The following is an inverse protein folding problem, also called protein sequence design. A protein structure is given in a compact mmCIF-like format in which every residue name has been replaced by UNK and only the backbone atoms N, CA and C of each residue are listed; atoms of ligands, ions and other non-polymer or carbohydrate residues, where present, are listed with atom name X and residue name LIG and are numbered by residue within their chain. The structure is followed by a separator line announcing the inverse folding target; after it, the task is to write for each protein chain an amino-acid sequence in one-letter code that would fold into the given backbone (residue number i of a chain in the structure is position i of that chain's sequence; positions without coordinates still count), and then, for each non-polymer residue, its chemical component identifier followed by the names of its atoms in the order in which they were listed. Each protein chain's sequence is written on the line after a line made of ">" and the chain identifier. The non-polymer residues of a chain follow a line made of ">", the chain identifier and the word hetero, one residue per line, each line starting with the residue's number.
data_IF_704721664793
#
_entry.id   IF_704721664793
#
_cell.length_a   1.000
_cell.length_b   1.000
_cell.length_c   1.000
_cell.angle_alpha   90.00
_cell.angle_beta   90.00
_cell.angle_gamma   90.00
#
_symmetry.space_group_name_H-M   'P 1'
#
loop_
_entity.id
_entity.type
_entity.pdbx_description
1 polymer ?
#
# COMPACT_ATOMS: atom_id res chain seq x y z
N UNK A 1 36.85 44.62 26.22
CA UNK A 1 37.78 44.66 25.01
C UNK A 1 37.37 44.39 23.68
N UNK A 2 36.59 45.26 22.90
CA UNK A 2 35.76 44.78 21.52
C UNK A 2 36.46 44.23 20.61
N UNK A 3 35.65 43.01 20.52
CA UNK A 3 36.19 42.24 18.81
C UNK A 3 35.44 43.13 17.61
N UNK A 4 36.66 43.33 17.02
CA UNK A 4 36.66 43.81 16.10
C UNK A 4 37.73 43.12 14.33
N UNK A 5 38.19 42.09 14.43
CA UNK A 5 38.90 41.88 13.18
C UNK A 5 38.32 42.87 12.11
N UNK A 6 39.59 43.85 11.56
CA UNK A 6 39.45 44.51 10.59
C UNK A 6 39.35 42.79 9.07
N UNK A 7 38.28 43.30 8.69
CA UNK A 7 37.99 42.77 7.61
C UNK A 7 38.90 43.73 6.24
N UNK A 8 40.09 42.96 6.39
CA UNK A 8 41.08 43.82 4.97
C UNK A 8 40.41 43.67 3.46
N UNK A 9 39.67 44.76 3.39
CA UNK A 9 38.99 44.67 1.72
C UNK A 9 40.22 45.41 0.84
N UNK A 10 40.69 44.62 0.25
CA UNK A 10 41.49 44.60 -0.99
C UNK A 10 40.62 45.27 -2.03
N UNK A 11 40.32 46.49 -1.99
CA UNK A 11 40.06 47.05 -3.30
C UNK A 11 40.63 46.61 -4.74
N UNK A 12 40.13 46.55 -5.52
CA UNK A 12 40.80 45.96 -6.95
C UNK A 12 40.95 44.96 -7.75
N UNK A 13 40.26 44.25 -8.69
CA UNK A 13 40.66 43.09 -9.36
C UNK A 13 41.47 42.88 -9.25
N UNK A 14 42.11 41.16 -9.10
CA UNK A 14 43.21 40.49 -9.50
C UNK A 14 43.88 40.89 -11.30
N UNK A 15 44.68 40.99 -11.13
CA UNK A 15 45.27 41.21 -12.66
C UNK A 15 45.16 39.99 -13.38
N UNK A 16 44.83 38.84 -13.11
CA UNK A 16 44.40 37.93 -13.87
C UNK A 16 42.84 38.42 -14.82
N UNK A 17 41.67 39.08 -13.61
CA UNK A 17 40.31 39.17 -13.76
C UNK A 17 40.76 40.49 -15.15
N UNK A 18 41.35 41.28 -14.50
CA UNK A 18 41.88 42.69 -15.42
C UNK A 18 42.14 42.06 -16.74
N UNK A 19 42.92 40.82 -16.85
CA UNK A 19 43.41 40.16 -18.44
C UNK A 19 42.33 40.13 -19.00
N UNK A 20 41.04 39.72 -18.73
CA UNK A 20 40.43 38.96 -19.13
C UNK A 20 38.90 40.11 -19.41
N UNK A 21 39.23 41.22 -18.85
CA UNK A 21 38.35 42.42 -18.33
C UNK A 21 37.94 42.55 -20.51
N UNK A 22 36.45 42.76 -20.73
CA UNK A 22 35.90 43.09 -22.26
C UNK A 22 36.04 44.50 -22.36
N UNK A 23 36.97 44.81 -23.22
CA UNK A 23 37.36 46.33 -23.54
C UNK A 23 36.81 47.41 -23.64
N UNK A 24 34.93 46.97 -24.62
CA UNK A 24 34.07 47.81 -24.77
C UNK A 24 32.84 47.59 -24.07
N UNK A 25 32.40 46.59 -23.01
CA UNK A 25 31.42 46.22 -22.82
C UNK A 25 31.05 46.70 -21.08
N UNK A 26 31.69 47.50 -20.22
CA UNK A 26 32.15 47.57 -19.37
C UNK A 26 31.97 49.17 -19.15
N UNK A 27 31.32 49.94 -20.45
CA UNK A 27 31.73 51.15 -20.12
C UNK A 27 30.50 52.07 -18.67
N UNK A 28 31.46 52.79 -18.18
CA UNK A 28 30.92 53.43 -16.84
C UNK A 28 31.47 52.68 -15.49
N UNK A 29 32.08 51.91 -15.86
CA UNK A 29 32.47 50.92 -14.51
C UNK A 29 34.17 50.99 -14.28
N UNK A 30 34.38 51.51 -13.33
CA UNK A 30 35.58 51.54 -12.40
C UNK A 30 35.90 50.13 -12.26
N UNK A 31 37.37 49.38 -12.71
CA UNK A 31 37.57 48.27 -11.84
C UNK A 31 38.06 48.60 -11.07
N UNK A 32 38.69 49.35 -10.59
CA UNK A 32 39.78 49.65 -9.00
C UNK A 32 38.76 50.17 -7.94
N UNK A 33 37.56 50.47 -8.12
CA UNK A 33 36.01 50.42 -7.30
C UNK A 33 35.65 49.24 -7.62
N UNK A 34 36.10 48.05 -7.62
CA UNK A 34 34.90 47.23 -7.39
C UNK A 34 35.87 45.75 -6.41
N UNK A 35 34.99 45.48 -5.57
CA UNK A 35 35.60 44.55 -4.57
C UNK A 35 35.13 42.67 -5.35
N UNK A 36 36.01 41.85 -5.08
CA UNK A 36 36.20 40.60 -5.17
C UNK A 36 34.43 39.50 -5.15
N UNK A 37 33.88 40.44 -4.20
CA UNK A 37 32.45 39.88 -3.22
C UNK A 37 31.63 40.38 -4.34
N UNK A 38 31.56 41.42 -5.50
CA UNK A 38 30.77 41.77 -5.94
C UNK A 38 29.82 41.14 -7.25
N UNK A 39 28.62 41.38 -6.38
CA UNK A 39 27.66 40.68 -7.76
C UNK A 39 27.60 41.51 -9.12
N UNK A 40 28.02 42.85 -9.52
CA UNK A 40 28.40 43.52 -10.78
C UNK A 40 28.77 42.99 -11.57
N UNK A 41 27.41 42.92 -12.66
CA UNK A 41 27.94 42.13 -14.21
C UNK A 41 28.44 42.24 -14.75
N UNK A 42 29.63 41.93 -15.28
CA UNK A 42 30.72 42.22 -16.27
C UNK A 42 30.92 41.37 -17.10
N UNK A 43 31.38 41.81 -18.11
CA UNK A 43 31.42 41.55 -19.45
C UNK A 43 33.07 40.58 -19.77
N UNK A 44 33.40 39.57 -19.64
CA UNK A 44 34.65 38.67 -20.34
C UNK A 44 34.81 38.70 -21.55
N UNK A 45 36.23 38.43 -21.75
CA UNK A 45 36.77 38.18 -22.77
C UNK A 45 37.69 37.65 -22.62
N UNK A 46 37.78 36.38 -23.39
CA UNK A 46 39.16 35.17 -22.56
C UNK A 46 40.16 35.76 -23.99
N UNK A 47 41.53 35.03 -24.06
CA UNK A 47 42.21 34.92 -25.35
C UNK A 47 41.51 34.22 -26.52
N UNK A 48 40.54 33.20 -26.18
CA UNK A 48 40.33 32.54 -27.63
C UNK A 48 38.98 33.64 -27.97
N UNK A 49 38.85 34.19 -27.96
CA UNK A 49 38.05 35.45 -28.20
C UNK A 49 36.61 35.46 -28.07
N UNK A 50 36.47 34.39 -26.76
CA UNK A 50 35.30 34.19 -26.20
C UNK A 50 34.77 34.99 -25.37
N UNK A 51 33.36 36.24 -25.61
CA UNK A 51 33.05 36.50 -24.59
C UNK A 51 31.86 36.16 -23.86
N UNK A 52 31.57 36.63 -22.24
CA UNK A 52 30.73 36.13 -22.15
C UNK A 52 29.91 37.01 -20.61
N UNK A 53 29.47 37.23 -20.33
CA UNK A 53 28.88 38.06 -18.34
C UNK A 53 28.89 37.04 -17.69
N UNK A 54 29.05 37.88 -16.27
CA UNK A 54 29.19 36.85 -15.48
C UNK A 54 29.59 37.69 -14.23
N UNK A 55 29.16 37.94 -12.70
CA UNK A 55 29.49 38.45 -11.62
C UNK A 55 30.87 38.30 -11.95
N UNK A 56 31.39 39.03 -10.68
CA UNK A 56 32.81 38.65 -10.50
C UNK A 56 33.34 37.43 -8.98
N UNK A 57 32.32 37.70 -8.65
CA UNK A 57 31.99 36.68 -7.53
C UNK A 57 32.63 35.31 -8.22
N UNK A 58 30.97 34.93 -9.23
CA UNK A 58 30.90 33.76 -9.85
C UNK A 58 32.12 33.76 -10.68
N UNK A 59 32.88 34.80 -11.37
CA UNK A 59 34.09 34.81 -12.10
C UNK A 59 35.13 34.23 -11.38
N UNK A 60 35.60 34.73 -9.67
CA UNK A 60 36.68 34.05 -8.95
C UNK A 60 36.37 32.16 -8.55
N UNK A 61 35.00 31.92 -8.32
CA UNK A 61 35.00 30.72 -8.79
C UNK A 61 35.04 29.95 -9.49
N UNK A 62 34.27 29.59 -10.69
CA UNK A 62 34.74 29.22 -12.08
C UNK A 62 36.13 29.75 -12.91
N UNK A 63 36.90 29.32 -12.64
CA UNK A 63 38.63 29.13 -13.00
C UNK A 63 38.86 29.64 -14.41
N UNK A 64 37.78 29.44 -15.57
CA UNK A 64 38.02 29.16 -16.99
C UNK A 64 36.70 29.76 -17.44
N UNK A 65 36.96 30.00 -18.82
CA UNK A 65 35.98 30.75 -19.69
C UNK A 65 35.16 29.13 -20.18
N UNK A 66 33.41 29.25 -19.88
CA UNK A 66 32.57 29.06 -20.36
C UNK A 66 32.46 27.73 -21.68
N UNK A 67 32.39 28.84 -22.36
CA UNK A 67 32.70 28.39 -23.58
C UNK A 67 33.83 27.19 -24.01
N UNK A 68 35.32 27.48 -23.59
CA UNK A 68 36.39 26.71 -23.88
C UNK A 68 36.09 25.34 -22.94
N UNK A 69 35.74 25.68 -21.47
CA UNK A 69 35.32 24.69 -20.60
C UNK A 69 34.33 23.64 -21.70
N UNK A 70 33.36 23.90 -22.24
CA UNK A 70 32.65 23.26 -23.23
C UNK A 70 32.81 22.49 -24.34
N UNK A 71 33.95 23.30 -24.87
CA UNK A 71 34.47 22.77 -25.91
C UNK A 71 35.60 21.88 -25.81
N UNK A 72 36.53 21.53 -24.79
CA UNK A 72 37.46 20.64 -23.98
C UNK A 72 36.52 19.67 -23.23
N UNK A 73 35.43 19.75 -22.34
CA UNK A 73 34.39 18.68 -22.30
C UNK A 73 33.90 17.76 -23.73
N UNK A 74 34.03 18.57 -24.62
CA UNK A 74 33.02 17.75 -26.35
C UNK A 74 34.24 17.37 -26.31
N UNK A 75 35.68 17.79 -26.33
CA UNK A 75 36.77 17.07 -27.20
C UNK A 75 36.86 15.58 -26.07
N UNK A 76 37.50 16.03 -25.02
CA UNK A 76 37.22 14.54 -24.46
C UNK A 76 36.55 13.51 -24.25
N UNK A 77 34.92 13.88 -24.39
CA UNK A 77 33.77 13.38 -24.87
C UNK A 77 33.93 12.22 -26.08
N UNK A 78 34.15 13.09 -27.38
CA UNK A 78 34.59 12.49 -28.13
C UNK A 78 35.62 11.81 -28.25
N UNK A 79 36.80 11.98 -27.81
CA UNK A 79 38.00 10.92 -27.61
C UNK A 79 38.17 10.03 -27.17
N UNK A 80 37.64 9.88 -25.83
CA UNK A 80 36.87 8.71 -24.73
C UNK A 80 36.07 7.89 -25.82
N UNK A 81 35.31 8.24 -26.93
CA UNK A 81 34.58 7.61 -27.66
C UNK A 81 35.10 6.87 -28.79
N UNK A 82 36.22 7.18 -29.08
CA UNK A 82 37.12 6.20 -29.99
C UNK A 82 37.73 4.85 -29.76
N UNK A 83 37.99 5.57 -28.45
CA UNK A 83 38.68 4.27 -27.37
C UNK A 83 38.03 3.06 -26.92
N UNK A 84 36.67 3.38 -26.76
CA UNK A 84 35.55 2.40 -26.61
C UNK A 84 36.18 0.66 -27.12
N UNK A 85 36.47 -0.14 -26.89
CA UNK A 85 36.26 -1.62 -27.07
C UNK A 85 35.32 -1.73 -27.09
N UNK A 86 34.39 -2.04 -28.09
CA UNK A 86 33.15 -2.64 -28.42
C UNK A 86 32.95 -4.45 -27.78
N UNK A 87 32.53 -4.51 -26.74
CA UNK A 87 32.86 -5.66 -26.22
C UNK A 87 31.17 -6.46 -26.11
N UNK A 88 30.90 -7.71 -26.36
CA UNK A 88 29.55 -8.13 -26.55
C UNK A 88 28.99 -8.30 -25.26
N UNK A 89 27.78 -8.86 -25.01
CA UNK A 89 26.98 -9.17 -23.60
C UNK A 89 27.67 -10.19 -23.67
N UNK A 90 27.98 -11.45 -24.20
CA UNK A 90 28.80 -12.72 -23.37
C UNK A 90 29.92 -12.60 -22.88
N UNK A 91 31.11 -11.55 -23.40
CA UNK A 91 32.37 -11.40 -22.74
C UNK A 91 32.60 -10.38 -21.54
N UNK A 92 30.75 -9.66 -21.16
CA UNK A 92 30.80 -8.55 -20.21
C UNK A 92 29.76 -9.52 -18.94
N UNK A 93 29.01 -10.14 -19.55
CA UNK A 93 28.57 -11.14 -18.55
C UNK A 93 27.89 -11.93 -18.99
N UNK A 94 28.45 -13.18 -18.99
CA UNK A 94 28.03 -14.61 -19.51
C UNK A 94 26.98 -15.74 -18.92
N UNK A 95 26.70 -15.06 -17.42
CA UNK A 95 25.32 -15.42 -16.83
C UNK A 95 24.47 -14.95 -16.77
N UNK A 96 24.20 -13.56 -17.57
CA UNK A 96 23.13 -12.76 -18.23
C UNK A 96 23.03 -13.49 -19.30
N UNK A 97 23.89 -13.69 -20.26
CA UNK A 97 23.61 -14.52 -21.52
C UNK A 97 23.17 -15.39 -21.23
N UNK A 98 22.78 -16.31 -20.93
CA UNK A 98 22.12 -17.61 -20.52
C UNK A 98 20.91 -17.37 -20.69
N UNK A 99 20.69 -16.10 -19.99
CA UNK A 99 19.05 -15.52 -19.72
C UNK A 99 18.97 -15.09 -20.60
N UNK A 100 19.43 -15.29 -22.08
CA UNK A 100 18.68 -14.70 -23.43
C UNK A 100 17.83 -15.37 -23.93
N UNK A 101 16.62 -14.84 -24.06
CA UNK A 101 15.48 -15.25 -25.49
C UNK A 101 16.07 -16.35 -26.45
N UNK A 102 15.64 -17.84 -26.66
CA UNK A 102 16.44 -18.55 -28.33
C UNK A 102 15.61 -18.12 -29.17
N UNK A 103 14.71 -17.62 -29.16
CA UNK A 103 13.97 -17.09 -31.05
C UNK A 103 13.57 -15.68 -30.90
N UNK A 104 12.62 -15.35 -29.92
CA UNK A 104 12.62 -14.03 -30.07
C UNK A 104 13.26 -12.97 -30.10
N UNK A 105 14.50 -12.56 -30.37
CA UNK A 105 15.56 -11.98 -30.32
C UNK A 105 16.01 -12.02 -32.00
N UNK A 106 15.00 -12.71 -32.88
CA UNK A 106 15.24 -12.22 -34.73
C UNK A 106 16.63 -12.81 -34.68
N UNK A 107 16.84 -14.36 -34.21
CA UNK A 107 18.22 -14.64 -34.30
C UNK A 107 19.63 -14.02 -33.93
N UNK A 108 19.46 -12.31 -33.03
CA UNK A 108 20.37 -12.18 -32.74
C UNK A 108 20.94 -12.74 -31.31
N UNK A 109 22.48 -13.05 -31.45
CA UNK A 109 22.72 -13.94 -30.26
C UNK A 109 23.39 -13.41 -29.11
N UNK A 110 24.13 -13.30 -27.83
CA UNK A 110 24.90 -12.84 -27.38
C UNK A 110 25.90 -12.52 -26.96
N UNK A 111 26.67 -13.42 -28.18
CA UNK A 111 27.83 -12.82 -28.55
C UNK A 111 27.97 -12.12 -29.98
N UNK A 112 27.09 -11.58 -30.47
CA UNK A 112 27.15 -10.64 -31.35
C UNK A 112 26.39 -9.41 -31.02
N UNK A 113 25.31 -9.33 -29.93
CA UNK A 113 25.14 -8.30 -29.52
C UNK A 113 26.20 -7.12 -28.63
N UNK A 114 26.14 -6.38 -28.90
CA UNK A 114 27.21 -4.92 -27.95
C UNK A 114 26.33 -4.63 -27.10
N UNK A 115 27.47 -4.89 -26.11
CA UNK A 115 27.31 -4.91 -24.67
C UNK A 115 26.32 -3.17 -24.04
N UNK A 116 26.64 -2.53 -24.61
CA UNK A 116 26.44 -1.12 -24.60
C UNK A 116 25.63 -0.47 -25.63
N UNK A 117 24.71 -1.49 -26.18
CA UNK A 117 23.63 -0.84 -27.26
C UNK A 117 22.66 0.30 -26.92
N UNK A 118 22.40 0.58 -25.67
CA UNK A 118 21.98 1.46 -24.81
C UNK A 118 20.35 1.15 -24.33
N UNK A 119 19.14 1.51 -25.12
CA UNK A 119 18.05 2.11 -24.61
C UNK A 119 17.19 0.51 -25.31
N UNK A 120 17.78 -0.06 -26.30
CA UNK A 120 17.52 -1.36 -27.11
C UNK A 120 16.91 -2.36 -25.73
N UNK A 121 15.40 -2.54 -26.27
CA UNK A 121 15.26 -4.12 -25.17
C UNK A 121 14.86 -5.23 -26.47
N UNK A 122 15.57 -6.25 -24.77
CA UNK A 122 15.66 -7.40 -25.84
C UNK A 122 15.04 -8.66 -24.79
N UNK A 123 14.42 -9.37 -25.77
CA UNK A 123 14.10 -10.79 -24.75
C UNK A 123 14.61 -11.57 -24.37
N UNK A 124 14.49 -11.80 -22.98
CA UNK A 124 15.02 -12.37 -21.81
C UNK A 124 13.88 -13.97 -21.59
N UNK A 125 14.27 -14.85 -21.01
CA UNK A 125 13.66 -15.79 -20.47
C UNK A 125 14.54 -16.65 -18.96
N UNK A 126 13.81 -17.10 -18.03
CA UNK A 126 14.66 -17.58 -17.12
C UNK A 126 14.39 -19.07 -17.04
N UNK A 127 15.02 -20.09 -16.31
CA UNK A 127 15.37 -21.08 -16.32
C UNK A 127 13.39 -21.95 -15.88
N UNK A 128 12.20 -21.05 -15.53
CA UNK A 128 10.98 -21.21 -14.88
C UNK A 128 10.04 -21.15 -16.53
N UNK A 129 11.33 -20.51 -17.36
CA UNK A 129 10.19 -20.49 -18.56
C UNK A 129 9.40 -19.09 -18.60
N UNK A 130 9.33 -18.32 -17.48
CA UNK A 130 8.92 -16.73 -18.00
C UNK A 130 9.80 -15.52 -18.89
N UNK A 131 9.20 -15.18 -19.84
CA UNK A 131 9.61 -14.09 -20.74
C UNK A 131 9.30 -12.96 -20.60
N UNK A 132 10.20 -12.47 -20.69
CA UNK A 132 9.79 -10.26 -20.50
C UNK A 132 10.89 -10.31 -21.10
N UNK A 133 10.48 -8.65 -21.47
CA UNK A 133 11.56 -7.27 -22.15
C UNK A 133 12.27 -6.95 -21.30
N UNK A 134 13.65 -6.70 -21.40
CA UNK A 134 14.23 -5.70 -20.79
C UNK A 134 15.34 -4.90 -21.52
N UNK A 135 16.07 -3.97 -21.20
CA UNK A 135 17.59 -3.41 -21.31
C UNK A 135 18.84 -4.22 -20.94
N UNK A 136 19.57 -4.63 -21.68
CA UNK A 136 21.03 -5.30 -20.97
C UNK A 136 21.46 -3.90 -19.57
N UNK A 137 21.89 -3.13 -19.78
CA UNK A 137 22.01 -2.08 -19.09
C UNK A 137 21.55 -2.38 -17.75
N UNK A 138 19.86 -2.22 -17.97
CA UNK A 138 19.34 -2.39 -16.33
C UNK A 138 19.44 -4.28 -16.14
N UNK A 139 19.26 -5.05 -16.99
CA UNK A 139 19.46 -6.51 -16.32
C UNK A 139 21.18 -6.14 -15.78
N UNK A 140 21.78 -5.92 -16.20
CA UNK A 140 23.07 -6.14 -15.86
C UNK A 140 23.64 -5.13 -13.76
N UNK A 141 23.17 -3.61 -14.03
CA UNK A 141 23.56 -2.78 -13.06
C UNK A 141 22.68 -3.72 -11.98
N UNK A 142 21.26 -3.72 -12.41
CA UNK A 142 20.26 -3.89 -11.02
C UNK A 142 20.44 -6.02 -10.92
N UNK A 143 21.34 -6.45 -11.27
CA UNK A 143 20.87 -7.97 -11.22
C UNK A 143 19.51 -8.23 -11.22
N UNK A 144 18.76 -7.64 -11.63
CA UNK A 144 17.51 -8.25 -11.23
C UNK A 144 17.29 -9.56 -11.89
N UNK A 145 16.19 -10.15 -10.74
CA UNK A 145 15.75 -11.45 -11.09
C UNK A 145 14.79 -11.89 -12.03
N UNK A 146 14.44 -12.28 -12.34
CA UNK A 146 13.61 -12.32 -13.32
C UNK A 146 11.79 -11.71 -12.29
N UNK A 147 10.94 -10.69 -13.52
CA UNK A 147 10.01 -9.91 -12.52
C UNK A 147 8.99 -10.79 -12.07
N UNK A 148 8.36 -11.94 -13.17
CA UNK A 148 7.71 -13.19 -12.26
C UNK A 148 8.23 -13.75 -11.04
N UNK A 149 9.35 -14.56 -11.28
CA UNK A 149 9.91 -14.72 -10.03
C UNK A 149 9.84 -13.94 -8.69
N UNK A 150 9.95 -12.28 -8.86
CA UNK A 150 10.73 -12.05 -8.02
C UNK A 150 9.32 -11.25 -7.46
N UNK A 151 7.97 -11.87 -7.86
CA UNK A 151 6.59 -11.40 -7.44
C UNK A 151 6.69 -9.43 -7.92
N UNK A 152 6.69 -9.19 -9.05
CA UNK A 152 7.21 -7.61 -9.47
C UNK A 152 5.64 -7.67 -10.72
N UNK A 153 5.73 -8.91 -10.96
CA UNK A 153 4.53 -9.30 -12.27
C UNK A 153 3.94 -10.34 -12.48
N UNK A 154 2.59 -9.99 -12.14
CA UNK A 154 1.51 -11.34 -12.02
C UNK A 154 2.14 -12.65 -13.23
N UNK A 155 2.15 -13.47 -13.05
CA UNK A 155 1.89 -14.70 -13.51
C UNK A 155 1.01 -16.02 -12.95
N UNK A 156 0.82 -16.81 -13.79
CA UNK A 156 0.23 -18.15 -13.12
C UNK A 156 0.43 -18.88 -11.97
N UNK A 157 1.92 -18.41 -11.62
CA UNK A 157 2.32 -19.19 -10.57
C UNK A 157 2.50 -18.32 -8.71
N UNK A 158 1.91 -17.43 -9.29
CA UNK A 158 1.83 -16.04 -7.93
C UNK A 158 0.85 -15.61 -8.00
N UNK A 159 -0.41 -15.49 -9.15
CA UNK A 159 -1.79 -14.95 -8.78
C UNK A 159 -2.50 -15.35 -7.48
N UNK A 160 -3.34 -14.52 -7.56
CA UNK A 160 -4.61 -15.03 -6.34
C UNK A 160 -4.86 -16.01 -6.32
N UNK A 161 -5.66 -16.28 -7.55
CA UNK A 161 -6.80 -17.07 -7.74
C UNK A 161 -5.64 -18.47 -7.51
N UNK A 162 -4.76 -18.61 -8.52
CA UNK A 162 -4.04 -20.41 -8.06
C UNK A 162 -3.38 -20.36 -6.99
N UNK A 163 -2.65 -19.36 -6.27
CA UNK A 163 -2.21 -19.54 -4.44
C UNK A 163 -3.21 -19.79 -3.46
N UNK A 164 -4.11 -19.09 -3.89
CA UNK A 164 -5.17 -18.72 -2.29
C UNK A 164 -6.83 -18.78 -3.19
N UNK A 165 -6.92 -19.67 -3.79
CA UNK A 165 -8.26 -20.61 -4.73
C UNK A 165 -9.73 -19.86 -3.70
N UNK A 166 -9.44 -20.65 -1.94
CA UNK A 166 -11.00 -20.04 -1.61
C UNK A 166 -10.80 -18.75 -1.34
N UNK A 167 -9.89 -17.91 -1.13
CA UNK A 167 -9.83 -16.65 -1.19
C UNK A 167 -10.25 -15.61 -2.50
N UNK A 168 -9.79 -16.50 -3.72
CA UNK A 168 -10.12 -15.68 -4.61
C UNK A 168 -11.92 -15.75 -4.94
N UNK A 169 -12.23 -17.28 -4.42
CA UNK A 169 -13.88 -17.15 -4.32
C UNK A 169 -14.78 -16.00 -3.48
N UNK A 170 -13.95 -15.02 -2.75
CA UNK A 170 -14.55 -13.89 -2.68
C UNK A 170 -14.36 -12.60 -3.63
N UNK A 171 -13.31 -12.41 -4.38
CA UNK A 171 -13.05 -11.61 -5.25
C UNK A 171 -14.52 -10.86 -5.79
N UNK A 172 -14.88 -9.77 -5.67
CA UNK A 172 -15.99 -8.95 -6.23
C UNK A 172 -15.66 -8.38 -7.72
N UNK A 173 -15.83 -9.09 -8.16
CA UNK A 173 -15.24 -8.76 -10.53
C UNK A 173 -15.84 -7.38 -10.59
N UNK A 174 -17.15 -6.80 -10.33
CA UNK A 174 -17.80 -5.72 -10.91
C UNK A 174 -17.22 -4.44 -10.20
N UNK A 175 -16.93 -4.38 -8.70
CA UNK A 175 -15.84 -3.25 -8.15
C UNK A 175 -14.67 -3.37 -8.65
N UNK A 176 -14.36 -4.23 -8.94
CA UNK A 176 -12.83 -4.22 -9.51
C UNK A 176 -12.09 -4.50 -10.65
N UNK A 177 -13.10 -4.16 -11.59
CA UNK A 177 -13.30 -4.28 -13.03
C UNK A 177 -13.28 -2.66 -13.25
N UNK A 178 -13.00 -2.29 -14.67
CA UNK A 178 -13.89 -0.80 -15.36
C UNK A 178 -14.39 -1.59 -16.48
N UNK A 179 -14.97 -0.44 -17.50
CA UNK A 179 -16.13 -0.80 -18.18
C UNK A 179 -14.97 -1.09 -19.58
N UNK A 180 -13.47 -0.87 -19.79
CA UNK A 180 -12.86 -1.00 -20.46
C UNK A 180 -11.77 -2.79 -20.26
N UNK A 181 -11.52 -2.76 -18.95
CA UNK A 181 -10.62 -4.04 -18.23
C UNK A 181 -11.59 -4.96 -17.31
N UNK A 182 -11.96 -6.25 -17.46
CA UNK A 182 -12.73 -7.22 -16.53
C UNK A 182 -11.14 -6.97 -15.89
N UNK A 183 -11.37 -7.38 -14.38
CA UNK A 183 -9.96 -7.47 -13.30
C UNK A 183 -10.28 -8.36 -12.66
N UNK A 184 -9.84 -10.00 -13.03
CA UNK A 184 -9.87 -11.13 -12.07
C UNK A 184 -8.80 -11.41 -11.02
N UNK A 185 -9.27 -12.39 -10.04
CA UNK A 185 -8.35 -12.84 -9.20
C UNK A 185 -7.16 -13.60 -10.15
N UNK A 186 -6.63 -13.91 -11.24
CA UNK A 186 -5.67 -14.17 -11.74
C UNK A 186 -4.79 -12.73 -12.58
N UNK A 187 -5.01 -11.96 -12.30
CA UNK A 187 -4.36 -10.53 -12.86
C UNK A 187 -3.78 -9.86 -11.50
N UNK A 188 -4.06 -10.27 -10.22
CA UNK A 188 -3.55 -9.91 -9.34
C UNK A 188 -2.68 -10.84 -8.18
N UNK A 189 -1.89 -10.02 -7.87
CA UNK A 189 -0.27 -10.82 -7.52
C UNK A 189 -0.93 -11.01 -5.87
N UNK A 190 -1.10 -12.40 -5.12
CA UNK A 190 -1.45 -12.68 -3.61
C UNK A 190 -0.79 -11.54 -2.74
N UNK A 191 0.48 -10.99 -3.34
CA UNK A 191 0.93 -10.39 -1.53
C UNK A 191 1.01 -9.06 -2.50
N UNK A 192 -0.03 -8.44 -2.98
CA UNK A 192 -0.03 -6.96 -3.26
C UNK A 192 -0.88 -5.88 -2.14
N UNK A 193 -0.14 -4.63 -2.46
CA UNK A 193 -0.78 -3.98 -1.43
C UNK A 193 -1.45 -3.14 -2.26
N UNK A 194 -2.54 -3.42 -3.19
CA UNK A 194 -3.54 -2.62 -3.98
C UNK A 194 -4.81 -3.48 -2.87
N UNK A 195 -5.51 -2.15 -2.67
CA UNK A 195 -7.53 -2.36 -2.03
C UNK A 195 -8.12 -3.16 -3.53
N UNK A 196 -8.68 -4.25 -3.06
CA UNK A 196 -9.52 -4.83 -3.70
C UNK A 196 -10.81 -4.53 -3.26
N UNK A 197 -12.17 -4.95 -3.93
CA UNK A 197 -13.31 -5.17 -3.43
C UNK A 197 -13.61 -6.73 -3.27
N UNK A 198 -14.35 -7.08 -1.98
CA UNK A 198 -14.52 -8.87 -1.90
C UNK A 198 -16.20 -8.95 -1.78
N UNK A 199 -16.48 -9.97 -1.82
CA UNK A 199 -17.85 -10.33 -1.56
C UNK A 199 -17.85 -11.75 -0.71
N UNK A 200 -18.76 -12.12 0.05
CA UNK A 200 -19.06 -13.12 0.58
C UNK A 200 -20.86 -13.89 0.41
N UNK A 201 -20.80 -15.40 0.50
CA UNK A 201 -21.79 -15.94 -0.16
C UNK A 201 -22.97 -15.03 0.68
N UNK A 202 -23.16 -14.82 1.50
CA UNK A 202 -24.66 -13.80 1.92
C UNK A 202 -24.36 -12.06 1.40
N UNK A 203 -23.24 -11.88 0.51
CA UNK A 203 -23.66 -10.57 -0.14
C UNK A 203 -22.97 -9.59 -0.13
N UNK A 204 -22.24 -9.33 1.49
CA UNK A 204 -22.17 -8.81 2.28
C UNK A 204 -20.64 -7.92 1.46
N UNK A 205 -20.93 -7.15 0.85
CA UNK A 205 -19.23 -6.36 0.09
C UNK A 205 -18.26 -5.40 1.00
N UNK A 206 -17.09 -5.35 0.94
CA UNK A 206 -16.04 -4.51 1.62
C UNK A 206 -14.74 -4.11 0.46
N UNK A 207 -13.97 -3.44 1.30
CA UNK A 207 -12.53 -3.17 0.75
C UNK A 207 -11.42 -3.25 1.62
N UNK A 208 -10.97 -4.24 0.86
CA UNK A 208 -9.52 -4.56 1.67
C UNK A 208 -8.37 -5.13 0.80
N UNK A 209 -6.95 -5.33 1.44
CA UNK A 209 -5.68 -5.22 0.83
C UNK A 209 -5.60 -6.55 0.44
N UNK A 210 -5.34 -6.84 -0.75
CA UNK A 210 -5.18 -7.86 -1.47
C UNK A 210 -4.22 -8.87 0.20
N UNK A 211 -3.34 -8.31 -0.03
CA UNK A 211 -1.79 -8.86 1.26
C UNK A 211 -2.53 -8.94 2.17
N UNK A 212 -3.33 -8.05 3.21
CA UNK A 212 -3.68 -8.24 4.22
C UNK A 212 -4.89 -9.52 4.16
N UNK A 213 -5.93 -9.53 3.09
CA UNK A 213 -6.82 -10.36 3.13
C UNK A 213 -6.07 -12.36 3.59
N UNK A 214 -5.06 -12.13 2.33
CA UNK A 214 -4.48 -13.22 2.67
C UNK A 214 -3.60 -13.60 3.84
N UNK A 215 -3.27 -12.38 4.61
CA UNK A 215 -2.32 -12.97 5.75
C UNK A 215 -3.66 -13.02 7.09
N UNK A 216 -5.01 -12.51 7.05
CA UNK A 216 -5.68 -12.26 7.82
C UNK A 216 -6.56 -13.73 7.78
N UNK A 217 -6.82 -14.04 6.72
CA UNK A 217 -7.65 -15.29 6.52
C UNK A 217 -8.87 -14.92 7.45
N UNK A 218 -9.45 -13.95 7.99
CA UNK A 218 -10.80 -13.70 7.97
C UNK A 218 -11.46 -13.50 7.28
N UNK A 219 -12.94 -14.22 7.48
CA UNK A 219 -13.93 -14.43 6.89
C UNK A 219 -14.71 -13.09 7.03
N UNK A 220 -15.77 -12.49 6.16
CA UNK A 220 -16.55 -11.59 6.21
C UNK A 220 -16.88 -10.80 7.83
N UNK A 221 -16.43 -9.52 7.59
CA UNK A 221 -16.73 -8.86 9.40
C UNK A 221 -17.95 -8.59 9.90
N UNK A 222 -18.60 -8.32 8.54
CA UNK A 222 -20.32 -8.22 8.87
C UNK A 222 -20.64 -9.42 9.21
N UNK A 223 -20.44 -10.67 8.65
CA UNK A 223 -21.24 -12.02 9.07
C UNK A 223 -20.36 -12.35 10.04
N UNK A 224 -19.61 -11.91 10.63
CA UNK A 224 -19.21 -12.11 12.33
C UNK A 224 -19.29 -11.59 13.09
N UNK A 225 -19.80 -10.09 12.51
CA UNK A 225 -21.10 -9.42 13.85
C UNK A 225 -22.88 -9.83 13.92
N UNK A 226 -23.00 -10.29 12.87
CA UNK A 226 -24.32 -11.44 12.48
C UNK A 226 -24.36 -12.16 13.54
N UNK A 227 -23.29 -13.29 13.33
CA UNK A 227 -23.32 -14.42 14.27
C UNK A 227 -23.49 -14.32 15.77
N UNK A 228 -22.72 -13.28 16.10
CA UNK A 228 -23.20 -12.79 17.48
C UNK A 228 -24.30 -11.56 18.01
N UNK A 229 -25.31 -11.80 16.88
CA UNK A 229 -26.54 -10.81 17.01
C UNK A 229 -27.52 -11.31 17.87
N UNK A 230 -28.11 -10.24 18.78
CA UNK A 230 -29.24 -10.57 19.49
C UNK A 230 -30.35 -11.41 18.76
N UNK A 231 -30.46 -10.77 17.85
CA UNK A 231 -31.92 -11.62 16.86
C UNK A 231 -31.33 -13.45 16.96
N UNK A 232 -30.40 -13.22 16.57
CA UNK A 232 -29.92 -14.90 16.29
C UNK A 232 -29.96 -15.96 17.01
N UNK A 233 -28.93 -15.11 18.44
CA UNK A 233 -28.55 -15.94 19.62
C UNK A 233 -29.42 -16.08 20.77
N UNK A 234 -30.53 -14.91 20.46
CA UNK A 234 -31.38 -15.15 21.50
C UNK A 234 -33.08 -14.30 20.66
N UNK A 235 -33.64 -14.99 19.96
CA UNK A 235 -34.56 -14.61 19.59
C UNK A 235 -35.92 -13.91 20.45
N UNK A 236 -36.30 -14.90 21.17
CA UNK A 236 -37.23 -14.33 22.41
C UNK A 236 -36.96 -13.20 22.78
N UNK A 237 -35.78 -13.09 23.56
CA UNK A 237 -35.39 -11.52 23.90
C UNK A 237 -35.62 -10.42 22.59
N UNK A 238 -35.23 -11.19 21.39
CA UNK A 238 -35.03 -9.87 20.67
C UNK A 238 -36.76 -9.06 20.06
N UNK A 239 -37.29 -10.01 20.22
CA UNK A 239 -39.47 -9.91 20.24
C UNK A 239 -39.27 -8.70 21.37
N UNK A 240 -38.91 -8.60 22.44
CA UNK A 240 -39.01 -7.70 23.30
C UNK A 240 -38.21 -6.46 23.26
N UNK A 241 -37.84 -6.54 22.08
CA UNK A 241 -37.31 -5.02 21.13
C UNK A 241 -38.47 -4.09 21.56
N UNK A 242 -38.12 -3.08 21.59
CA UNK A 242 -38.96 -1.53 21.41
C UNK A 242 -38.90 -1.03 20.11
N UNK A 243 -39.43 -1.41 18.73
CA UNK A 243 -39.07 -0.92 17.47
C UNK A 243 -39.26 0.99 17.68
N UNK A 244 -40.35 1.32 17.87
CA UNK A 244 -40.72 2.38 17.42
C UNK A 244 -39.95 3.56 18.93
N UNK A 245 -39.37 3.20 19.79
CA UNK A 245 -38.71 4.07 20.68
C UNK A 245 -37.09 3.64 20.27
N UNK A 246 -36.71 2.83 19.65
CA UNK A 246 -35.43 2.51 19.26
C UNK A 246 -34.84 3.10 17.77
N UNK A 247 -36.12 3.43 16.79
CA UNK A 247 -35.98 3.46 15.12
C UNK A 247 -35.14 4.77 15.68
N UNK A 248 -36.02 6.00 16.21
CA UNK A 248 -34.49 7.07 16.69
C UNK A 248 -34.07 7.73 17.32
N UNK A 249 -32.77 6.62 17.91
CA UNK A 249 -32.00 6.98 19.02
C UNK A 249 -30.58 6.50 18.10
N UNK A 250 -30.64 8.13 18.13
CA UNK A 250 -28.42 7.90 17.54
C UNK A 250 -27.79 6.70 17.86
N UNK A 251 -27.60 5.91 17.00
CA UNK A 251 -26.50 4.79 17.17
C UNK A 251 -27.14 3.66 17.46
N UNK A 252 -28.37 3.41 17.85
CA UNK A 252 -29.30 2.06 18.62
C UNK A 252 -29.13 1.55 16.91
N UNK A 253 -28.72 0.17 16.62
CA UNK A 253 -28.99 -0.45 15.40
C UNK A 253 -30.45 -1.44 16.03
N UNK A 254 -30.53 -2.30 14.66
CA UNK A 254 -31.57 -3.13 14.61
C UNK A 254 -31.18 -4.69 15.94
N UNK A 255 -32.17 -5.51 16.26
CA UNK A 255 -31.31 -6.94 17.01
C UNK A 255 -30.73 -7.71 15.81
N UNK A 256 -30.28 -7.38 14.87
CA UNK A 256 -30.06 -8.20 13.75
C UNK A 256 -28.50 -7.55 13.77
N UNK A 257 -28.18 -6.33 13.68
CA UNK A 257 -26.80 -5.54 14.11
C UNK A 257 -26.25 -5.41 15.44
N UNK A 258 -27.48 -5.66 16.44
CA UNK A 258 -26.73 -5.86 17.74
C UNK A 258 -26.33 -6.88 18.57
N UNK A 259 -24.76 -6.72 18.61
CA UNK A 259 -24.04 -8.01 19.70
C UNK A 259 -25.30 -8.35 21.14
N UNK A 260 -24.71 -9.56 21.10
CA UNK A 260 -25.31 -9.88 22.15
C UNK A 260 -25.14 -10.23 23.27
N UNK A 261 -23.73 -9.49 23.77
CA UNK A 261 -23.15 -8.73 24.96
C UNK A 261 -22.87 -7.23 24.88
N UNK A 262 -23.35 -7.01 24.08
CA UNK A 262 -23.47 -5.47 23.65
C UNK A 262 -23.82 -4.30 25.55
N UNK A 263 -23.35 -3.08 25.58
CA UNK A 263 -23.39 -2.36 26.75
C UNK A 263 -24.29 -1.59 26.45
N UNK A 264 -24.86 -1.38 24.83
CA UNK A 264 -26.08 -0.18 24.61
C UNK A 264 -26.80 -0.74 25.12
N UNK A 265 -27.87 0.67 26.37
CA UNK A 265 -29.26 0.63 26.75
C UNK A 265 -29.99 1.44 25.47
N UNK A 266 -31.01 0.41 25.37
CA UNK A 266 -32.33 0.03 24.30
C UNK A 266 -33.43 0.32 24.88
N UNK A 267 -34.37 0.75 24.46
CA UNK A 267 -35.88 0.35 25.07
C UNK A 267 -36.12 -0.81 24.94
N UNK A 268 -36.68 -1.65 25.73
CA UNK A 268 -37.88 -3.07 25.59
C UNK A 268 -39.07 -2.73 25.83
N UNK A 269 -39.85 -3.70 25.67
CA UNK A 269 -41.44 -3.75 25.58
C UNK A 269 -41.68 -5.40 26.30
N UNK A 270 -41.71 -5.13 27.72
CA UNK A 270 -42.14 -6.57 28.79
C UNK A 270 -43.11 -7.25 27.70
N UNK A 271 -43.13 -8.56 27.45
CA UNK A 271 -43.74 -9.53 26.47
C UNK A 271 -45.43 -10.02 27.40
N UNK A 272 -44.92 -10.20 28.45
CA UNK A 272 -45.84 -10.32 29.42
C UNK A 272 -46.94 -9.43 30.08
N UNK A 273 -46.04 -8.02 30.49
CA UNK A 273 -46.86 -7.01 31.28
C UNK A 273 -47.09 -5.96 30.46
N UNK A 274 -46.39 -5.47 28.98
CA UNK A 274 -46.49 -4.89 28.23
C UNK A 274 -45.74 -3.60 29.09
N UNK A 275 -44.86 -3.71 29.86
CA UNK A 275 -44.00 -2.38 30.43
C UNK A 275 -42.76 -2.45 29.47
N UNK A 276 -43.11 -0.85 29.29
CA UNK A 276 -41.71 -0.36 28.28
C UNK A 276 -40.27 0.15 29.55
N UNK A 277 -39.51 -0.26 29.23
CA UNK A 277 -37.95 0.25 29.96
C UNK A 277 -36.70 -0.09 29.24
N UNK A 278 -35.99 0.60 29.63
CA UNK A 278 -34.27 0.52 28.87
C UNK A 278 -33.64 0.36 29.89
N UNK A 279 -32.66 -0.49 29.55
CA UNK A 279 -31.92 -1.68 29.75
C UNK A 279 -30.63 -1.92 28.96
N UNK A 280 -29.33 -2.11 28.83
CA UNK A 280 -28.61 -2.81 28.28
C UNK A 280 -28.80 -4.16 28.02
N UNK A 281 -28.51 -4.27 26.49
CA UNK A 281 -28.42 -5.83 25.82
C UNK A 281 -28.07 -6.86 26.58
N UNK A 282 -26.63 -7.02 27.02
CA UNK A 282 -25.85 -7.96 27.54
C UNK A 282 -26.48 -7.91 28.82
N UNK A 283 -27.15 -7.33 29.79
CA UNK A 283 -27.42 -7.12 30.99
C UNK A 283 -28.78 -7.98 31.06
N UNK A 284 -29.84 -7.77 30.05
CA UNK A 284 -30.84 -8.47 29.63
C UNK A 284 -31.06 -10.47 28.99
N UNK A 285 -29.57 -10.03 28.16
CA UNK A 285 -29.42 -11.08 28.04
C UNK A 285 -28.91 -12.22 29.09
N UNK A 286 -27.79 -11.71 30.01
CA UNK A 286 -27.51 -12.71 31.13
C UNK A 286 -28.45 -12.71 31.86
N UNK A 287 -29.93 -11.89 32.34
CA UNK A 287 -30.55 -11.82 32.83
C UNK A 287 -30.38 -11.25 34.41
N UNK A 288 -29.61 -10.42 33.54
CA UNK A 288 -29.14 -9.37 35.69
C UNK A 288 -30.14 -8.33 35.82
N UNK A 289 -31.03 -8.02 33.95
CA UNK A 289 -31.90 -7.14 34.53
C UNK A 289 -33.12 -7.88 33.61
N UNK A 290 -34.16 -7.67 34.45
CA UNK A 290 -35.82 -7.94 34.03
C UNK A 290 -36.43 -7.10 34.16
N UNK A 291 -37.90 -7.20 33.90
CA UNK A 291 -39.08 -6.12 33.52
C UNK A 291 -39.26 -6.49 35.54
N UNK A 292 -39.30 -4.65 36.06
CA UNK A 292 -38.97 -4.92 37.49
C UNK A 292 -40.99 -4.76 37.69
N UNK A 293 -41.81 -4.72 36.76
CA UNK A 293 -43.34 -4.55 36.59
C UNK A 293 -43.46 -6.83 37.80
N UNK A 294 -42.73 -7.58 36.75
CA UNK A 294 -42.87 -8.67 36.22
C UNK A 294 -41.84 -9.34 37.37
N UNK A 295 -40.93 -8.98 37.66
CA UNK A 295 -39.82 -8.89 38.76
C UNK A 295 -39.30 -7.77 39.65
N UNK A 296 -40.29 -7.86 40.70
CA UNK A 296 -40.12 -6.32 41.34
C UNK A 296 -38.50 -6.70 41.81
N UNK A 297 -37.57 -5.58 42.56
CA UNK A 297 -36.45 -6.19 42.98
C UNK A 297 -37.12 -5.95 44.30
N UNK A 298 -36.15 -7.00 45.05
CA UNK A 298 -36.06 -7.15 46.28
C UNK A 298 -35.15 -5.86 46.82
N UNK A 299 -35.68 -5.19 47.30
CA UNK A 299 -34.89 -3.67 48.35
C UNK A 299 -33.94 -5.09 49.26
N UNK A 300 -32.98 -5.51 48.60
CA UNK A 300 -32.16 -5.78 50.27
C UNK A 300 -31.00 -4.49 50.44
N UNK A 301 -31.18 -3.54 51.44
CA UNK A 301 -30.29 -2.61 51.87
C UNK A 301 -28.74 -2.90 51.74
N UNK A 302 -28.24 -2.05 51.60
CA UNK A 302 -26.79 -1.91 51.25
C UNK A 302 -25.60 -2.39 52.95
N UNK A 303 -25.63 -3.74 52.46
CA UNK A 303 -23.88 -3.66 53.50
C UNK A 303 -23.06 -4.06 52.52
N UNK A 304 -21.75 -3.98 52.73
CA UNK A 304 -20.85 -3.44 51.72
C UNK A 304 -20.11 -5.00 51.49
N UNK A 305 -19.67 -5.09 49.96
CA UNK A 305 -18.52 -6.06 49.66
C UNK A 305 -17.97 -7.30 50.18
N UNK A 306 -18.66 -8.35 49.40
CA UNK A 306 -17.41 -9.49 49.02
C UNK A 306 -17.42 -9.65 47.97
N UNK A 307 -15.77 -9.78 47.30
CA UNK A 307 -15.21 -9.44 46.19
C UNK A 307 -15.33 -11.05 45.85
N UNK A 308 -16.05 -11.46 44.52
CA UNK A 308 -16.40 -12.99 44.56
C UNK A 308 -14.86 -13.23 43.62
N UNK A 309 -14.43 -14.89 44.45
CA UNK A 309 -13.22 -15.63 44.46
C UNK A 309 -13.96 -15.95 42.61
N UNK A 310 -13.14 -15.92 41.70
CA UNK A 310 -13.31 -16.91 40.21
C UNK A 310 -12.74 -18.01 40.82
N UNK A 311 -14.07 -19.24 39.76
CA UNK A 311 -13.00 -20.70 39.42
C UNK A 311 -14.24 -20.90 38.07
N UNK A 312 -13.55 -21.06 37.17
CA UNK A 312 -13.44 -21.29 36.26
C UNK A 312 -12.96 -22.59 36.29
N UNK A 313 -13.98 -23.76 36.10
CA UNK A 313 -13.74 -25.31 35.76
C UNK A 313 -14.99 -26.31 35.17
N UNK A 314 -15.78 -26.72 34.87
CA UNK A 314 -14.82 -27.73 33.75
C UNK A 314 -16.05 -28.57 32.69
N UNK A 315 -15.92 -28.67 31.68
CA UNK A 315 -15.66 -29.65 30.90
C UNK A 315 -17.51 -30.61 30.84
N UNK A 316 -17.80 -31.19 29.62
CA UNK A 316 -18.35 -32.19 29.29
C UNK A 316 -20.22 -32.48 29.70
N UNK A 317 -20.48 -33.27 28.42
CA UNK A 317 -21.61 -33.92 28.26
C UNK A 317 -23.67 -33.13 28.22
N UNK A 318 -23.57 -33.02 26.77
CA UNK A 318 -25.35 -33.14 26.88
C UNK A 318 -24.82 -33.48 25.53
N UNK A 319 -25.72 -35.05 25.05
CA UNK A 319 -25.95 -35.16 23.85
C UNK A 319 -27.01 -34.13 22.82
N UNK A 320 -25.69 -34.20 21.73
CA UNK A 320 -26.22 -33.08 20.40
C UNK A 320 -27.59 -33.27 20.48
N UNK A 321 -28.35 -32.01 20.67
CA UNK A 321 -29.45 -31.87 20.62
C UNK A 321 -30.10 -32.21 18.94
N UNK A 322 -29.07 -31.98 18.13
CA UNK A 322 -29.33 -32.44 16.72
C UNK A 322 -29.28 -33.71 16.14
N UNK A 323 -29.03 -35.32 17.04
CA UNK A 323 -29.00 -36.12 16.91
C UNK A 323 -30.62 -36.74 17.19
N UNK A 324 -31.23 -36.08 18.32
CA UNK A 324 -32.57 -35.95 18.50
C UNK A 324 -33.72 -35.73 17.46
N UNK A 325 -33.15 -34.78 17.02
CA UNK A 325 -34.08 -33.85 16.15
C UNK A 325 -33.74 -34.71 14.53
N UNK A 326 -32.69 -34.49 14.14
CA UNK A 326 -32.92 -35.48 12.90
C UNK A 326 -33.19 -37.13 13.33
N UNK A 327 -33.02 -37.93 14.11
CA UNK A 327 -33.99 -39.03 14.38
C UNK A 327 -35.80 -39.01 14.26
N UNK A 328 -36.24 -37.91 15.24
CA UNK A 328 -37.49 -37.41 14.93
C UNK A 328 -37.82 -36.77 13.77
N UNK A 329 -36.87 -36.09 12.76
CA UNK A 329 -37.25 -35.95 11.79
C UNK A 329 -37.65 -37.12 10.11
N UNK A 330 -36.40 -38.36 10.76
CA UNK A 330 -36.60 -39.20 10.03
C UNK A 330 -37.94 -39.82 10.13
N UNK A 331 -38.28 -40.34 11.31
CA UNK A 331 -39.72 -40.76 11.66
C UNK A 331 -40.85 -40.23 11.14
N UNK A 332 -40.68 -38.89 11.47
CA UNK A 332 -41.70 -38.22 10.54
C UNK A 332 -42.22 -38.24 8.88
N UNK A 333 -40.83 -38.36 8.43
CA UNK A 333 -40.86 -38.87 7.38
C UNK A 333 -41.53 -40.31 6.26
N UNK A 334 -41.03 -41.12 7.26
CA UNK A 334 -41.14 -42.12 7.00
C UNK A 334 -42.83 -42.52 7.36
N UNK A 335 -43.53 -42.03 8.24
CA UNK A 335 -44.82 -42.15 8.48
C UNK A 335 -45.83 -41.56 7.25
N UNK A 336 -44.99 -40.47 6.63
CA UNK A 336 -45.44 -39.65 5.83
C UNK A 336 -45.53 -40.38 4.36
N UNK A 337 -44.48 -40.99 4.06
CA UNK A 337 -44.58 -42.07 2.91
C UNK A 337 -45.44 -43.32 3.03
N UNK A 338 -45.96 -43.56 4.15
CA UNK A 338 -46.74 -45.14 4.44
C UNK A 338 -48.02 -44.64 4.63
N UNK A 339 -48.29 -43.53 4.63
CA UNK A 339 -49.79 -42.80 4.39
C UNK A 339 -50.43 -42.19 2.90
#
# INVERSE_FOLDING_TARGET
>A
MSILETLNIHNGLPEKLLSEWHPTKNHGINPDELTNESYEYIWWICPEGHEWGMSIYDRQKKKECPKCLRLKKATKRAEVKEERQIKTLEEVDPELAKQWHPIKNEGITPDAVVFDEGRVRRWWQCKRNHEWEETIESRHKNKSVCPYCANKKVCEDNCLATVYPEIAKNWFVFENSTYSEVRTAYNVMYNSSEDAYWICEKGHVWREKISERVKNGKGCRKCELFQNSLALLNPELAKEWNLTKNEGQYGVKTPEETNINSSQSVWWLCNTCGNEYKAQVGARHRGEIKCKVCHPSQTKGITATQKRKGKFEMYTDMEDRRVIFENQLKEKIIRKENE
#
